data_IF_007742764240
#
_entry.id   IF_007742764240
#
_cell.length_a   1.000
_cell.length_b   1.000
_cell.length_c   1.000
_cell.angle_alpha   90.00
_cell.angle_beta   90.00
_cell.angle_gamma   90.00
#
_symmetry.space_group_name_H-M   'P 1'
#
loop_
_entity.id
_entity.type
_entity.pdbx_description
1 polymer ?
#
# COMPACT_ATOMS: atom_id res chain seq x y z
N UNK A 1 8.37 -18.90 30.23
CA UNK A 1 7.04 -18.39 29.91
C UNK A 1 7.14 -17.62 28.17
N UNK A 2 6.76 -18.21 27.89
CA UNK A 2 6.35 -17.73 26.51
C UNK A 2 5.41 -16.72 26.16
N UNK A 3 5.84 -15.38 26.37
CA UNK A 3 5.09 -13.95 25.79
C UNK A 3 5.00 -14.10 24.50
N UNK A 4 3.99 -14.67 23.89
CA UNK A 4 3.65 -14.52 22.29
C UNK A 4 3.72 -12.51 21.99
N UNK A 5 4.40 -12.10 21.10
CA UNK A 5 4.46 -11.15 20.51
C UNK A 5 2.97 -10.33 20.80
N UNK A 6 2.27 -9.09 20.82
CA UNK A 6 1.39 -8.58 20.99
C UNK A 6 1.02 -7.43 19.45
N UNK A 7 2.00 -7.26 18.73
CA UNK A 7 2.26 -6.88 17.52
C UNK A 7 2.28 -7.94 16.45
N UNK A 8 1.28 -8.50 16.37
CA UNK A 8 1.07 -9.73 15.31
C UNK A 8 0.12 -9.19 14.32
N UNK A 9 -0.88 -8.06 14.33
CA UNK A 9 -1.72 -7.57 13.52
C UNK A 9 -0.71 -6.70 12.50
N UNK A 10 -0.87 -6.55 11.11
CA UNK A 10 -0.92 -5.82 10.01
C UNK A 10 -1.82 -4.97 10.26
N UNK A 11 -1.02 -3.40 10.51
CA UNK A 11 -2.18 -2.42 10.75
C UNK A 11 -2.48 -2.00 9.33
N UNK A 12 -3.60 -2.11 8.75
CA UNK A 12 -4.45 -1.96 7.76
C UNK A 12 -5.51 -1.22 7.82
N UNK A 13 -5.35 0.37 8.22
CA UNK A 13 -6.67 0.44 8.53
C UNK A 13 -7.96 0.66 7.10
N UNK A 14 -8.88 -0.12 7.51
CA UNK A 14 -9.92 -0.51 6.79
C UNK A 14 -10.22 0.07 6.19
N UNK A 15 -10.44 0.38 4.67
CA UNK A 15 -11.80 0.65 3.97
C UNK A 15 -11.99 2.31 4.52
N UNK A 16 -11.07 3.24 4.76
CA UNK A 16 -11.24 4.67 4.18
C UNK A 16 -11.17 4.69 3.18
N UNK A 17 -13.32 4.80 2.78
CA UNK A 17 -13.24 5.13 1.33
C UNK A 17 -12.07 5.98 0.42
N UNK A 18 -11.61 4.57 -0.24
CA UNK A 18 -10.75 5.30 -0.96
C UNK A 18 -11.57 5.93 -2.26
N UNK A 19 -11.78 7.18 -2.22
CA UNK A 19 -12.04 8.00 -3.24
C UNK A 19 -11.56 7.44 -4.32
N UNK A 20 -12.03 6.28 -5.23
CA UNK A 20 -11.71 5.88 -6.15
C UNK A 20 -11.55 7.05 -7.77
N UNK A 21 -12.39 8.26 -7.41
CA UNK A 21 -11.92 9.62 -8.17
C UNK A 21 -10.39 10.15 -7.79
N UNK A 22 -10.14 9.64 -7.17
CA UNK A 22 -8.34 10.34 -7.10
C UNK A 22 -7.78 9.36 -7.30
N UNK A 23 -7.58 8.44 -7.83
CA UNK A 23 -6.39 7.21 -8.42
C UNK A 23 -6.65 7.36 -9.91
N UNK A 24 -8.17 6.98 -10.66
CA UNK A 24 -7.39 6.73 -11.56
C UNK A 24 -7.71 7.87 -12.37
N UNK A 25 -7.00 8.34 -13.12
CA UNK A 25 -6.98 10.00 -13.48
C UNK A 25 -7.65 10.08 -15.07
N UNK A 26 -9.24 10.42 -14.95
CA UNK A 26 -10.44 10.12 -15.60
C UNK A 26 -9.86 10.27 -17.39
N UNK A 27 -8.65 9.88 -17.55
CA UNK A 27 -8.73 9.91 -19.61
C UNK A 27 -8.47 8.91 -20.31
N UNK A 28 -8.23 7.27 -19.21
CA UNK A 28 -8.23 5.92 -19.94
C UNK A 28 -9.53 5.69 -20.31
N UNK A 29 -10.31 5.10 -21.14
CA UNK A 29 -11.49 4.60 -21.00
C UNK A 29 -11.50 2.82 -21.15
N UNK A 30 -10.43 2.76 -20.54
CA UNK A 30 -9.59 1.28 -20.48
C UNK A 30 -10.30 0.73 -19.04
N UNK A 31 -10.29 1.01 -18.00
CA UNK A 31 -11.03 0.28 -17.11
C UNK A 31 -12.30 0.52 -16.24
N UNK A 32 -13.13 1.29 -17.29
CA UNK A 32 -14.50 1.76 -16.48
C UNK A 32 -15.55 0.65 -16.26
N UNK A 33 -15.50 -0.55 -16.78
CA UNK A 33 -16.31 -1.43 -16.57
C UNK A 33 -15.65 -2.21 -15.02
N UNK A 34 -14.40 -1.91 -15.00
CA UNK A 34 -13.39 -2.83 -13.89
C UNK A 34 -13.77 -1.92 -12.67
N UNK A 35 -13.82 -0.40 -12.64
CA UNK A 35 -14.16 0.49 -11.59
C UNK A 35 -15.33 0.27 -11.30
N UNK A 36 -16.06 0.27 -11.82
CA UNK A 36 -18.19 0.03 -11.93
C UNK A 36 -17.91 -1.14 -11.17
N UNK A 37 -17.54 -2.47 -11.32
CA UNK A 37 -17.19 -3.49 -10.48
C UNK A 37 -16.61 -3.30 -9.30
N UNK A 38 -15.44 -2.78 -8.85
CA UNK A 38 -14.83 -2.54 -8.06
C UNK A 38 -15.85 -1.51 -6.54
N UNK A 39 -16.77 -0.71 -7.34
CA UNK A 39 -17.84 0.18 -6.70
C UNK A 39 -18.90 -0.86 -6.29
N UNK A 40 -19.10 -2.21 -6.93
CA UNK A 40 -19.94 -3.02 -6.66
C UNK A 40 -19.72 -4.24 -5.50
N UNK A 41 -18.12 -4.17 -5.06
CA UNK A 41 -17.30 -5.10 -3.92
C UNK A 41 -17.46 -5.97 -5.59
N UNK A 42 -17.66 -6.61 -6.82
CA UNK A 42 -17.44 -7.28 -7.35
C UNK A 42 -16.11 -7.56 -7.83
N UNK A 43 -15.14 -7.89 -7.07
CA UNK A 43 -13.81 -8.35 -6.91
C UNK A 43 -13.16 -9.03 -8.15
N UNK A 44 -14.23 -9.82 -8.59
CA UNK A 44 -13.49 -11.34 -9.25
C UNK A 44 -14.24 -10.41 -10.49
N UNK A 45 -15.10 -9.76 -10.82
CA UNK A 45 -15.25 -9.48 -11.96
C UNK A 45 -14.61 -8.13 -12.32
N UNK A 46 -14.52 -7.18 -11.42
CA UNK A 46 -12.96 -6.57 -11.50
C UNK A 46 -11.78 -6.60 -11.90
N UNK A 47 -11.71 -7.94 -11.49
CA UNK A 47 -10.45 -8.78 -12.11
C UNK A 47 -10.19 -9.06 -13.74
N UNK A 48 -11.48 -9.68 -13.93
CA UNK A 48 -11.91 -10.03 -15.53
C UNK A 48 -11.82 -8.97 -16.27
N UNK A 49 -12.34 -7.70 -16.05
CA UNK A 49 -13.03 -6.31 -16.76
C UNK A 49 -11.19 -5.69 -16.94
N UNK A 50 -10.50 -5.59 -15.99
CA UNK A 50 -8.93 -4.83 -16.07
C UNK A 50 -8.14 -5.88 -16.34
N UNK A 51 -8.31 -6.85 -16.37
CA UNK A 51 -7.34 -7.88 -17.67
C UNK A 51 -7.70 -7.77 -19.16
N UNK A 52 -8.99 -7.55 -19.29
CA UNK A 52 -9.54 -7.32 -20.56
C UNK A 52 -8.85 -5.67 -20.97
N UNK A 53 -8.91 -5.20 -19.99
CA UNK A 53 -8.64 -3.72 -20.39
C UNK A 53 -6.87 -3.20 -20.48
N UNK A 54 -6.31 -3.99 -19.73
CA UNK A 54 -5.02 -3.80 -19.97
C UNK A 54 -4.81 -5.00 -21.10
N UNK A 55 -5.07 -5.86 -21.51
CA UNK A 55 -4.51 -6.64 -22.21
C UNK A 55 -4.91 -5.90 -23.83
N UNK A 56 -6.28 -5.20 -24.08
CA UNK A 56 -6.94 -4.23 -25.13
C UNK A 56 -5.89 -2.93 -25.11
N UNK A 57 -5.22 -2.64 -23.77
CA UNK A 57 -4.14 -1.40 -24.24
C UNK A 57 -3.03 -1.60 -25.09
N UNK A 58 -2.28 -2.97 -24.25
CA UNK A 58 -0.82 -3.58 -25.00
C UNK A 58 -1.22 -3.64 -26.52
N UNK A 59 -2.27 -4.53 -26.64
CA UNK A 59 -2.26 -4.55 -28.02
C UNK A 59 -2.72 -3.57 -29.22
N UNK A 60 -3.04 -2.22 -28.60
CA UNK A 60 -3.20 -0.86 -28.99
C UNK A 60 -1.57 0.04 -28.60
N UNK A 61 -0.99 -0.11 -28.51
CA UNK A 61 0.33 0.05 -27.53
C UNK A 61 0.00 1.44 -27.12
N UNK A 62 -0.80 1.44 -25.75
CA UNK A 62 -0.89 2.55 -24.91
C UNK A 62 -1.28 1.92 -23.72
N UNK A 63 0.48 2.37 -23.45
CA UNK A 63 1.24 2.08 -22.25
C UNK A 63 0.81 2.41 -20.90
N UNK A 64 0.48 4.05 -21.00
CA UNK A 64 -0.34 4.76 -19.85
C UNK A 64 -2.00 3.98 -19.34
N UNK A 65 -2.36 3.79 -20.32
CA UNK A 65 -4.22 2.62 -20.36
C UNK A 65 -3.51 1.32 -19.69
N UNK A 66 -2.55 0.78 -19.89
CA UNK A 66 -2.33 -0.52 -19.83
C UNK A 66 -1.68 -0.69 -18.03
N UNK A 67 -0.98 0.64 -17.77
CA UNK A 67 -0.51 0.69 -16.77
C UNK A 67 -1.60 1.06 -15.70
N UNK A 68 -2.66 1.98 -15.74
CA UNK A 68 -3.81 2.22 -15.04
C UNK A 68 -4.52 0.67 -14.75
N UNK A 69 -4.67 -0.42 -15.83
CA UNK A 69 -5.21 -0.85 -15.91
C UNK A 69 -4.58 -2.09 -14.93
N UNK A 70 -3.29 -2.51 -15.02
CA UNK A 70 -3.02 -2.97 -14.03
C UNK A 70 -2.76 -2.53 -12.47
N UNK A 71 -2.99 -1.03 -12.30
CA UNK A 71 -3.24 -0.77 -10.61
C UNK A 71 -4.41 -1.18 -10.60
N UNK A 72 -5.61 -1.33 -11.11
CA UNK A 72 -6.56 -1.37 -10.98
C UNK A 72 -7.03 -2.90 -10.97
N UNK A 73 -6.30 -3.92 -12.05
CA UNK A 73 -5.97 -5.44 -11.34
C UNK A 73 -5.36 -5.54 -9.94
N UNK A 74 -4.72 -5.12 -9.33
CA UNK A 74 -3.34 -4.90 -8.18
C UNK A 74 -4.45 -4.86 -7.05
N UNK A 75 -5.45 -3.71 -7.40
CA UNK A 75 -6.34 -3.24 -6.31
C UNK A 75 -7.10 -4.56 -5.95
N UNK A 76 -7.82 -4.80 -7.45
CA UNK A 76 -8.68 -6.04 -7.26
C UNK A 76 -8.54 -7.42 -6.66
N UNK A 77 -7.03 -7.53 -6.92
CA UNK A 77 -6.42 -8.64 -6.34
C UNK A 77 -6.00 -8.84 -4.85
N UNK A 78 -5.92 -7.31 -3.95
CA UNK A 78 -6.01 -6.95 -2.87
C UNK A 78 -7.24 -7.07 -1.49
N UNK A 79 -7.96 -7.01 -2.82
CA UNK A 79 -9.30 -6.70 -1.79
C UNK A 79 -9.73 -8.65 -1.91
N UNK A 80 -9.27 -9.50 -2.80
CA UNK A 80 -9.38 -10.84 -2.66
C UNK A 80 -8.37 -11.35 -2.24
N UNK A 81 -7.14 -10.90 -1.44
CA UNK A 81 -6.78 -11.38 -0.84
C UNK A 81 -5.28 -12.54 -1.68
N UNK A 82 -5.50 -11.86 -2.79
CA UNK A 82 -4.52 -12.52 -4.18
C UNK A 82 -3.26 -11.76 -3.95
N UNK A 83 -2.40 -11.78 -2.88
CA UNK A 83 -1.13 -10.66 -2.43
C UNK A 83 0.26 -11.17 -3.47
N UNK A 84 0.37 -11.83 -4.02
CA UNK A 84 1.23 -12.49 -4.86
C UNK A 84 0.63 -11.82 -6.44
N UNK A 85 0.01 -12.10 -6.57
CA UNK A 85 -0.59 -11.18 -7.99
C UNK A 85 -0.81 -9.68 -7.42
N UNK A 86 -1.33 -9.06 -6.58
CA UNK A 86 -0.95 -7.68 -6.40
C UNK A 86 0.55 -7.23 -6.88
N UNK A 87 1.63 -7.95 -6.14
CA UNK A 87 2.41 -7.57 -6.26
C UNK A 87 2.88 -7.50 -7.73
N UNK A 88 2.81 -8.66 -8.38
CA UNK A 88 3.49 -9.01 -9.82
C UNK A 88 2.45 -7.47 -10.71
N UNK A 89 1.54 -7.00 -10.34
CA UNK A 89 0.19 -6.10 -11.08
C UNK A 89 0.84 -4.78 -10.95
N UNK A 90 1.19 -4.66 -9.66
CA UNK A 90 1.25 -3.36 -9.28
C UNK A 90 2.58 -3.26 -9.80
N UNK A 91 3.84 -3.95 -10.20
CA UNK A 91 5.15 -3.83 -10.58
C UNK A 91 5.04 -3.65 -11.65
N UNK A 92 4.30 -4.29 -12.76
CA UNK A 92 4.03 -4.21 -14.06
C UNK A 92 3.15 -2.54 -14.19
N UNK A 93 2.17 -2.08 -13.07
CA UNK A 93 2.10 -0.88 -13.52
C UNK A 93 3.03 0.39 -13.31
N UNK A 94 4.00 -0.03 -12.41
CA UNK A 94 5.29 0.89 -12.04
C UNK A 94 6.23 1.11 -12.90
N UNK A 95 6.47 -0.20 -13.97
CA UNK A 95 7.08 -0.57 -14.80
C UNK A 95 6.98 0.50 -16.53
N UNK A 96 5.32 0.48 -16.44
CA UNK A 96 4.36 0.60 -17.39
C UNK A 96 4.17 1.96 -16.92
N UNK A 97 5.03 2.87 -16.02
CA UNK A 97 5.16 4.48 -15.51
C UNK A 97 3.67 4.95 -14.88
N UNK A 98 2.70 3.95 -14.57
CA UNK A 98 1.90 4.48 -13.85
C UNK A 98 2.44 5.53 -12.58
N UNK A 99 1.16 6.35 -12.30
CA UNK A 99 1.54 7.33 -11.62
C UNK A 99 2.08 6.61 -9.85
N UNK A 100 2.87 7.05 -9.25
CA UNK A 100 3.76 6.45 -8.37
C UNK A 100 2.31 7.35 -6.98
N UNK A 101 2.48 6.51 -6.32
CA UNK A 101 1.74 7.52 -4.94
C UNK A 101 2.15 6.62 -3.66
N UNK A 102 1.60 6.73 -2.63
CA UNK A 102 1.85 6.20 -0.84
C UNK A 102 1.38 5.28 -0.72
N UNK A 103 -0.39 5.18 -1.36
CA UNK A 103 -1.27 4.05 -1.72
C UNK A 103 -1.28 3.28 -1.75
N UNK A 104 -0.18 2.82 -3.50
CA UNK A 104 0.45 2.00 -4.75
C UNK A 104 1.57 1.44 -3.54
N UNK A 105 2.42 2.21 -2.64
CA UNK A 105 3.51 1.22 -2.24
C UNK A 105 2.96 0.94 -0.71
N UNK A 106 1.79 1.43 -0.38
CA UNK A 106 1.39 0.84 1.37
C UNK A 106 0.72 -0.79 0.90
N UNK A 107 -0.19 -0.70 -0.19
CA UNK A 107 -0.64 -1.58 -0.38
C UNK A 107 0.79 -2.93 -0.96
N UNK A 108 1.49 -2.47 -1.90
CA UNK A 108 2.83 -3.30 -1.91
C UNK A 108 3.49 -4.01 -0.88
N UNK A 109 3.39 -2.83 0.00
CA UNK A 109 4.15 -3.32 1.51
C UNK A 109 3.51 -4.11 1.91
N UNK A 110 1.79 -4.27 2.56
CA UNK A 110 1.05 -5.28 3.04
C UNK A 110 0.88 -6.36 2.96
N UNK A 111 0.90 -6.47 1.41
CA UNK A 111 1.21 -7.36 0.41
C UNK A 111 2.12 -8.58 0.36
N UNK A 112 3.45 -7.60 0.41
CA UNK A 112 4.75 -8.18 0.93
C UNK A 112 4.64 -8.84 2.53
N UNK A 113 3.93 -8.14 3.20
CA UNK A 113 3.84 -8.70 4.85
C UNK A 113 3.17 -9.86 4.42
N UNK A 114 1.85 -9.70 4.14
CA UNK A 114 1.05 -11.36 4.13
C UNK A 114 1.81 -12.31 3.39
N UNK A 115 2.47 -11.98 2.67
CA UNK A 115 3.21 -13.07 1.99
C UNK A 115 4.62 -13.43 2.95
N UNK A 116 5.22 -12.63 3.79
CA UNK A 116 5.89 -13.57 4.60
C UNK A 116 7.61 -12.51 4.35
N UNK A 117 7.78 -11.76 2.98
CA UNK A 117 8.23 -11.21 2.46
C UNK A 117 8.80 -9.99 3.29
N UNK A 118 9.40 -9.63 4.00
CA UNK A 118 9.63 -8.49 5.39
C UNK A 118 10.25 -7.77 4.82
N UNK A 119 11.26 -8.25 4.09
CA UNK A 119 12.44 -7.03 3.63
C UNK A 119 11.82 -6.33 2.08
N UNK A 120 11.33 -7.19 1.58
CA UNK A 120 10.63 -5.97 0.31
C UNK A 120 9.76 -5.59 1.02
N UNK A 121 8.76 -5.76 2.09
CA UNK A 121 7.40 -4.85 2.85
C UNK A 121 8.39 -3.32 3.24
N UNK A 122 9.48 -3.72 3.86
CA UNK A 122 10.34 -2.94 4.56
C UNK A 122 10.70 -1.44 3.26
N UNK A 123 11.29 -1.98 2.16
CA UNK A 123 11.28 -1.29 1.00
C UNK A 123 10.06 -0.41 0.50
N UNK A 124 9.01 -1.28 0.15
CA UNK A 124 8.00 -0.50 -0.22
C UNK A 124 7.36 0.72 0.75
N UNK A 125 7.61 0.62 2.24
CA UNK A 125 6.82 1.33 3.00
C UNK A 125 8.12 2.62 3.06
N UNK A 126 8.84 2.57 3.10
CA UNK A 126 10.31 3.61 2.56
C UNK A 126 9.81 4.42 1.39
N UNK A 127 9.28 3.80 0.40
CA UNK A 127 9.04 4.40 -0.71
C UNK A 127 8.02 5.10 -0.58
N UNK A 128 7.04 4.55 0.27
CA UNK A 128 5.13 5.04 0.37
C UNK A 128 5.20 6.55 1.26
N UNK A 129 6.32 6.48 2.41
CA UNK A 129 6.71 7.47 3.27
C UNK A 129 7.25 8.55 2.27
N UNK A 130 8.32 8.24 1.89
CA UNK A 130 9.24 9.04 1.22
C UNK A 130 8.41 9.85 -0.10
N UNK A 131 7.87 9.07 -0.55
CA UNK A 131 7.16 9.88 -1.77
C UNK A 131 5.83 10.66 -1.17
N UNK A 132 5.32 10.27 0.06
CA UNK A 132 4.33 11.54 1.31
C UNK A 132 4.89 12.17 1.58
N UNK A 133 5.87 12.53 1.89
CA UNK A 133 6.65 13.59 2.50
C UNK A 133 7.65 14.91 1.01
N UNK A 134 7.04 13.70 -0.03
CA UNK A 134 7.93 14.79 -1.20
C UNK A 134 7.09 15.70 -2.13
N UNK A 135 7.70 16.65 -2.81
CA UNK A 135 7.10 17.48 -3.38
C UNK A 135 5.87 16.79 -4.69
N UNK A 136 6.35 15.73 -5.00
CA UNK A 136 5.62 14.95 -6.01
C UNK A 136 4.31 14.78 -5.86
N UNK A 137 4.17 14.44 -4.16
CA UNK A 137 2.89 14.21 -3.99
C UNK A 137 2.16 15.60 -3.95
N UNK A 138 2.39 16.70 -3.43
CA UNK A 138 2.16 17.95 -3.69
C UNK A 138 1.56 18.19 -5.11
N UNK A 139 2.63 17.99 -5.59
CA UNK A 139 2.15 18.31 -7.68
C UNK A 139 1.23 17.34 -7.98
N UNK A 140 1.03 16.31 -7.52
CA UNK A 140 -0.05 15.15 -8.06
C UNK A 140 -1.55 15.58 -7.81
N UNK A 141 -1.63 16.33 -6.97
CA UNK A 141 -2.94 16.59 -6.48
C UNK A 141 -3.22 17.71 -7.56
N UNK A 142 -4.15 17.81 -8.54
CA UNK A 142 -5.00 19.21 -9.21
C UNK A 142 -5.57 20.00 -8.84
N UNK A 143 -5.88 20.12 -7.15
CA UNK A 143 -6.45 20.58 -6.40
C UNK A 143 -6.07 21.47 -5.25
N UNK A 144 -4.81 21.93 -5.82
CA UNK A 144 -4.05 22.98 -4.92
C UNK A 144 -4.56 22.42 -3.70
N UNK A 145 -4.96 21.81 -3.07
CA UNK A 145 -4.98 21.05 -1.60
C UNK A 145 -3.75 19.99 -1.49
N UNK A 146 -3.19 20.27 -0.04
CA UNK A 146 -2.37 19.67 0.50
C UNK A 146 -3.26 18.18 0.87
N UNK A 147 -2.24 16.93 0.53
CA UNK A 147 -3.43 15.50 0.89
C UNK A 147 -2.46 15.77 1.89
N UNK A 148 -3.23 15.27 2.97
CA UNK A 148 -2.77 14.81 4.45
C UNK A 148 -2.44 12.92 4.40
N UNK A 149 -1.02 12.96 4.41
CA UNK A 149 -1.09 11.32 4.65
C UNK A 149 -0.24 11.07 5.62
N UNK A 150 -1.11 11.74 6.87
CA UNK A 150 -0.25 11.67 7.87
C UNK A 150 -0.69 10.19 8.98
N UNK A 151 -2.07 9.79 8.39
CA UNK A 151 -2.60 8.59 8.89
C UNK A 151 -1.62 7.64 8.26
N UNK A 152 -1.69 7.52 6.83
CA UNK A 152 -1.13 6.88 5.77
C UNK A 152 -0.08 6.26 6.67
N UNK A 153 1.10 7.71 6.49
CA UNK A 153 2.93 7.60 7.42
C UNK A 153 2.61 6.78 8.83
N UNK A 154 1.79 6.96 9.35
CA UNK A 154 1.70 6.28 10.95
C UNK A 154 1.39 4.41 10.53
N UNK A 155 0.42 4.28 9.64
CA UNK A 155 0.00 3.18 8.93
C UNK A 155 1.81 2.20 8.76
N UNK A 156 2.40 2.57 7.73
CA UNK A 156 3.24 2.75 6.97
C UNK A 156 4.31 2.19 8.27
N UNK A 157 4.80 3.20 9.35
CA UNK A 157 5.68 3.52 10.49
C UNK A 157 5.56 2.00 11.39
N UNK A 158 4.27 2.19 11.99
CA UNK A 158 3.52 0.88 12.20
C UNK A 158 4.49 -0.53 11.88
N UNK A 159 3.70 -0.28 10.59
CA UNK A 159 4.02 -1.90 10.03
C UNK A 159 5.34 -2.36 9.67
N UNK A 160 6.56 -0.72 9.29
CA UNK A 160 7.58 -1.06 10.03
C UNK A 160 8.24 -2.13 10.76
N UNK A 161 7.70 -1.13 12.05
CA UNK A 161 7.96 -2.17 13.56
C UNK A 161 8.08 -3.86 13.22
N UNK A 162 6.39 -3.72 12.93
CA UNK A 162 5.95 -5.72 12.74
C UNK A 162 6.87 -6.05 11.86
N UNK A 163 7.74 -5.43 10.38
CA UNK A 163 7.89 -6.05 9.85
C UNK A 163 9.46 -6.55 10.54
N UNK A 164 10.06 -5.47 11.23
CA UNK A 164 11.57 -5.56 12.22
C UNK A 164 11.14 -6.73 13.38
N UNK A 165 10.31 -6.79 13.58
CA UNK A 165 10.33 -7.98 15.16
C UNK A 165 10.05 -9.31 14.02
N UNK A 166 9.24 -9.51 12.89
CA UNK A 166 9.40 -10.48 12.55
C UNK A 166 10.25 -11.26 11.55
N UNK A 167 11.15 -10.62 11.21
CA UNK A 167 13.11 -10.95 11.09
C UNK A 167 13.69 -10.94 12.46
N UNK A 168 13.18 -11.05 13.64
CA UNK A 168 13.79 -11.03 15.07
C UNK A 168 15.15 -10.16 14.76
N UNK A 169 15.08 -8.93 14.26
CA UNK A 169 15.97 -7.79 14.21
C UNK A 169 15.74 -6.56 15.02
N UNK A 170 16.02 -6.60 16.06
CA UNK A 170 15.62 -6.47 18.14
C UNK A 170 16.22 -4.86 17.69
N UNK A 171 17.18 -4.83 17.58
CA UNK A 171 17.75 -3.66 17.28
C UNK A 171 17.19 -2.71 16.67
N UNK A 172 16.99 -3.31 15.28
CA UNK A 172 16.00 -2.30 14.35
C UNK A 172 14.33 -1.56 14.91
N UNK A 173 13.81 -3.11 15.13
CA UNK A 173 12.11 -3.00 15.57
C UNK A 173 12.63 -2.00 17.16
N UNK A 174 13.46 -1.83 17.96
CA UNK A 174 13.54 -1.20 18.94
C UNK A 174 13.38 0.48 18.54
N UNK A 175 14.67 0.77 17.35
CA UNK A 175 15.06 2.25 16.94
C UNK A 175 13.64 2.73 16.53
N UNK A 176 12.87 1.63 15.27
CA UNK A 176 11.42 1.79 14.56
C UNK A 176 10.58 2.65 15.40
N UNK A 177 10.53 1.83 16.90
CA UNK A 177 9.38 2.09 17.32
C UNK A 177 9.49 3.29 18.47
N UNK A 178 11.17 3.42 18.92
CA UNK A 178 10.99 4.80 19.64
C UNK A 178 10.82 5.71 18.66
N UNK A 179 11.35 5.61 17.07
CA UNK A 179 10.97 6.89 16.59
C UNK A 179 9.23 7.01 16.21
N UNK A 180 8.89 5.85 16.17
CA UNK A 180 7.38 5.52 15.92
C UNK A 180 6.22 6.58 17.52
N UNK A 181 6.77 6.28 18.61
CA UNK A 181 5.93 6.81 19.88
C UNK A 181 6.27 7.95 19.75
N UNK A 182 7.43 8.79 19.12
CA UNK A 182 7.82 10.16 19.18
C UNK A 182 7.24 10.93 18.42
N UNK A 183 6.73 10.57 17.30
CA UNK A 183 5.70 10.92 16.45
C UNK A 183 4.51 11.06 16.91
N UNK A 184 4.04 9.70 17.85
CA UNK A 184 2.09 8.78 17.52
C UNK A 184 2.12 8.61 19.48
N UNK A 185 2.64 9.88 20.28
CA UNK A 185 2.93 9.05 21.66
C UNK A 185 1.69 9.01 22.48
N UNK A 186 0.17 9.07 21.83
CA UNK A 186 -1.17 8.53 22.51
C UNK A 186 -1.19 7.15 21.54
N UNK A 187 -0.89 6.70 20.95
CA UNK A 187 -0.78 5.22 20.11
C UNK A 187 -0.53 3.79 20.95
N UNK A 188 -1.76 3.76 22.15
CA UNK A 188 -1.36 2.58 23.07
C UNK A 188 -1.19 1.25 22.55
N UNK A 189 -1.45 1.30 20.79
CA UNK A 189 -1.46 -0.11 20.37
C UNK A 189 0.17 -0.53 20.19
N UNK A 190 1.54 0.73 20.47
CA UNK A 190 2.83 0.70 20.22
C UNK A 190 3.53 0.81 22.25
N UNK A 191 2.74 1.57 22.36
CA UNK A 191 3.28 2.09 23.96
C UNK A 191 3.90 0.41 24.96
N UNK A 192 2.93 -1.15 25.04
CA UNK A 192 3.55 -1.85 25.19
C UNK A 192 4.83 -2.63 24.79
N UNK A 193 4.42 -2.51 23.21
CA UNK A 193 5.65 -3.01 22.88
C UNK A 193 7.04 -2.27 22.73
N UNK A 194 6.95 -0.99 22.73
CA UNK A 194 8.05 -0.12 23.59
C UNK A 194 8.70 -0.72 24.80
N UNK A 195 8.12 -0.98 25.63
CA UNK A 195 8.62 -1.36 27.01
C UNK A 195 8.60 -2.92 26.67
N UNK A 196 8.23 -3.59 26.06
CA UNK A 196 8.85 -5.37 25.66
C UNK A 196 10.30 -4.96 24.60
N UNK A 197 10.16 -4.65 23.64
CA UNK A 197 11.71 -4.22 23.61
C UNK A 197 12.84 -3.93 23.55
N UNK A 198 12.13 -2.91 24.66
CA UNK A 198 13.57 -2.25 25.51
C UNK A 198 13.99 -3.50 26.24
N UNK A 199 13.34 -4.67 27.00
CA UNK A 199 13.72 -5.75 27.48
C UNK A 199 14.69 -6.81 26.93
N UNK A 200 14.99 -6.62 25.54
CA UNK A 200 15.22 -7.65 24.47
C UNK A 200 16.83 -6.99 24.11
#
# INVERSE_FOLDING_TARGET
MKMKNQMQFIRNCGLVILTMSCLLTGCSNAGKAGIKAMEKEDYKEAVTQFTQAASTAEAKGKKEDAAEAYRGLGMAYYELKEYDKVLESMQRALDDGVQRTAELYNIMGVSAMQQEDYESALKYFDEGISYAQSKDAVNASKSKKEVDYSDLIQEMRYNQVVCYEKQENWEEAKNAANEYIADYPNDEDIEKEVEFLETR
#
